data_IF_208059565908
#
_entry.id   IF_208059565908
#
_cell.length_a   1.000
_cell.length_b   1.000
_cell.length_c   1.000
_cell.angle_alpha   90.00
_cell.angle_beta   90.00
_cell.angle_gamma   90.00
#
_symmetry.space_group_name_H-M   'P 1'
#
loop_
_entity.id
_entity.type
_entity.pdbx_description
1 polymer ?
#
# COMPACT_ATOMS: atom_id res chain seq x y z
N UNK A 1 -9.42 -12.34 4.44
CA UNK A 1 -10.64 -11.30 5.21
C UNK A 1 -11.49 -12.72 5.96
N UNK A 2 -11.31 -13.66 5.66
CA UNK A 2 -12.28 -14.57 6.68
C UNK A 2 -11.76 -15.35 7.82
N UNK A 3 -10.32 -15.47 7.70
CA UNK A 3 -9.59 -15.53 9.28
C UNK A 3 -9.95 -13.64 9.83
N UNK A 4 -10.17 -12.91 9.70
CA UNK A 4 -10.12 -11.82 10.40
C UNK A 4 -11.37 -11.86 10.67
N UNK A 5 -12.72 -12.20 9.94
CA UNK A 5 -13.95 -12.01 10.40
C UNK A 5 -13.81 -13.12 11.43
N UNK A 6 -13.75 -14.49 11.34
CA UNK A 6 -13.99 -15.96 11.91
C UNK A 6 -13.55 -15.09 13.46
N UNK A 7 -11.97 -13.80 13.53
CA UNK A 7 -11.59 -13.88 14.92
C UNK A 7 -12.16 -12.56 15.61
N UNK A 8 -12.92 -11.80 14.84
CA UNK A 8 -13.46 -10.52 14.87
C UNK A 8 -12.08 -9.38 14.88
N UNK A 9 -11.69 -9.61 14.31
CA UNK A 9 -10.31 -9.12 14.24
C UNK A 9 -10.61 -7.67 12.90
N UNK A 10 -11.67 -8.21 12.08
CA UNK A 10 -11.80 -7.09 11.27
C UNK A 10 -12.58 -5.71 11.65
N UNK A 11 -13.37 -6.10 13.17
CA UNK A 11 -14.20 -5.13 13.46
C UNK A 11 -13.16 -4.18 14.33
N UNK A 12 -11.98 -4.84 15.26
CA UNK A 12 -11.20 -4.66 16.07
C UNK A 12 -10.24 -3.32 15.17
N UNK A 13 -9.42 -3.91 14.46
CA UNK A 13 -8.87 -2.86 13.37
C UNK A 13 -9.31 -1.69 13.40
N UNK A 14 -10.53 -1.55 12.51
CA UNK A 14 -11.34 -0.64 12.24
C UNK A 14 -11.31 0.40 13.50
N UNK A 15 -11.21 0.04 14.81
CA UNK A 15 -11.31 0.69 15.80
C UNK A 15 -10.31 0.99 16.43
N UNK A 16 -9.49 0.87 15.94
CA UNK A 16 -8.00 1.45 16.42
C UNK A 16 -8.02 2.64 16.31
N UNK A 17 -7.23 3.05 17.18
CA UNK A 17 -6.80 4.99 17.59
C UNK A 17 -5.24 5.30 17.03
N UNK A 18 -4.36 4.23 17.50
CA UNK A 18 -2.97 4.71 17.25
C UNK A 18 -2.78 4.49 15.78
N UNK A 19 -1.63 5.02 15.56
CA UNK A 19 -1.31 4.77 13.89
C UNK A 19 -1.29 3.07 13.82
N UNK A 20 -1.69 2.56 12.20
CA UNK A 20 -1.85 1.44 12.15
C UNK A 20 -0.98 1.19 11.06
N UNK A 21 0.09 0.01 9.97
CA UNK A 21 0.43 0.36 9.19
C UNK A 21 0.17 -0.89 8.35
N UNK A 22 -0.43 -0.69 7.25
CA UNK A 22 -0.65 -2.31 6.35
C UNK A 22 0.46 -2.29 5.45
N UNK A 23 1.15 -3.29 5.05
CA UNK A 23 2.19 -3.68 4.45
C UNK A 23 1.86 -4.43 3.41
N UNK A 24 1.87 -4.23 1.85
CA UNK A 24 1.10 -5.27 0.66
C UNK A 24 0.03 -5.81 0.99
N UNK A 25 -0.02 -6.63 1.09
CA UNK A 25 -1.34 -7.67 1.45
C UNK A 25 -2.45 -6.57 2.11
N UNK A 26 -1.52 -6.40 3.43
CA UNK A 26 -2.27 -5.26 4.76
C UNK A 26 -2.83 -4.16 4.12
N UNK A 27 -2.16 -3.30 3.14
CA UNK A 27 -2.59 -2.42 2.66
C UNK A 27 -4.12 -2.54 1.75
N UNK A 28 -3.90 -3.79 0.93
CA UNK A 28 -4.94 -4.41 0.19
C UNK A 28 -6.20 -4.86 1.10
N UNK A 29 -5.63 -5.11 2.06
CA UNK A 29 -6.73 -5.68 3.39
C UNK A 29 -7.33 -4.22 3.41
N UNK A 30 -7.01 -3.13 3.80
CA UNK A 30 -7.62 -2.09 3.84
C UNK A 30 -8.42 -1.07 3.15
N UNK A 31 -8.68 -1.78 1.91
CA UNK A 31 -9.55 -1.26 1.07
C UNK A 31 -10.75 -1.82 1.02
N UNK A 32 -11.86 -1.03 0.62
CA UNK A 32 -13.05 -1.71 0.16
C UNK A 32 -13.64 -2.86 -0.53
N UNK A 33 -12.53 -3.49 -1.67
CA UNK A 33 -12.78 -4.50 -2.42
C UNK A 33 -11.61 -5.06 -2.54
N UNK A 34 -11.40 -6.08 -2.89
CA UNK A 34 -10.37 -7.01 -4.06
C UNK A 34 -11.12 -7.43 -5.10
N UNK A 35 -10.10 -7.64 -6.46
CA UNK A 35 -10.50 -8.29 -7.39
C UNK A 35 -9.54 -10.20 -7.14
N UNK A 36 -9.27 -9.94 -6.15
CA UNK A 36 -8.11 -11.16 -5.81
C UNK A 36 -8.94 -11.86 -4.55
N UNK A 37 -9.54 -12.84 -5.06
CA UNK A 37 -10.83 -13.89 -4.54
C UNK A 37 -12.18 -12.85 -4.67
N UNK A 38 -12.26 -11.96 -5.57
CA UNK A 38 -13.63 -11.22 -5.26
C UNK A 38 -14.01 -10.98 -3.87
N UNK A 39 -12.99 -10.59 -2.70
CA UNK A 39 -13.81 -10.46 -1.50
C UNK A 39 -14.11 -8.57 -1.19
N UNK A 40 -14.71 -8.81 -0.07
CA UNK A 40 -14.82 -7.24 0.19
C UNK A 40 -14.37 -7.21 1.55
N UNK A 41 -13.21 -6.54 1.59
CA UNK A 41 -12.24 -6.55 2.88
C UNK A 41 -12.72 -5.03 3.80
N UNK A 42 -11.55 -4.16 4.42
CA UNK A 42 -12.42 -3.67 5.45
C UNK A 42 -12.90 -2.53 5.41
N UNK A 43 -12.54 -1.96 4.30
CA UNK A 43 -13.34 -0.27 4.02
C UNK A 43 -13.14 0.65 4.55
N UNK A 44 -11.79 0.57 4.99
CA UNK A 44 -11.24 1.74 5.86
C UNK A 44 -10.58 2.69 4.99
N UNK A 45 -10.30 2.58 3.30
CA UNK A 45 -9.76 3.18 2.28
C UNK A 45 -11.30 2.87 1.21
N UNK A 46 -11.82 3.90 0.62
CA UNK A 46 -12.92 3.60 -0.24
C UNK A 46 -12.24 3.88 -1.45
N UNK A 47 -11.48 2.49 -2.07
CA UNK A 47 -10.65 2.35 -3.14
C UNK A 47 -10.34 0.85 -3.40
N UNK A 48 -10.65 0.29 -5.01
CA UNK A 48 -10.76 -0.73 -4.80
C UNK A 48 -9.07 -1.60 -5.11
N UNK A 49 -9.02 -3.31 -5.08
CA UNK A 49 -7.68 -3.33 -5.33
C UNK A 49 -8.33 -4.55 -6.87
N UNK A 50 -7.24 -3.70 -7.90
CA UNK A 50 -7.34 -4.80 -9.21
C UNK A 50 -6.06 -4.97 -9.66
N UNK A 51 -6.08 -6.25 -10.52
CA UNK A 51 -5.11 -6.99 -11.05
C UNK A 51 -4.38 -5.80 -12.27
N UNK A 52 -2.97 -6.35 -12.14
CA UNK A 52 -2.45 -5.35 -13.29
C UNK A 52 -2.84 -6.19 -14.35
N UNK A 53 -3.43 -5.34 -15.73
CA UNK A 53 -3.22 -6.17 -16.94
C UNK A 53 -2.29 -5.57 -17.82
N UNK A 54 -1.07 -6.50 -18.24
CA UNK A 54 -0.17 -6.43 -19.22
C UNK A 54 -0.68 -5.50 -20.55
N UNK A 55 -0.22 -4.24 -21.12
CA UNK A 55 -0.40 -3.73 -21.96
C UNK A 55 1.03 -3.95 -23.39
N UNK A 56 1.85 -4.36 -23.16
CA UNK A 56 3.37 -4.78 -23.98
C UNK A 56 3.70 -5.98 -23.44
N UNK A 57 4.30 -6.40 -24.42
CA UNK A 57 5.03 -7.91 -24.46
C UNK A 57 6.31 -7.98 -23.06
N UNK A 58 6.79 -6.51 -23.12
CA UNK A 58 7.89 -6.51 -21.56
C UNK A 58 7.18 -6.47 -20.27
N UNK A 59 5.83 -6.28 -20.10
CA UNK A 59 5.18 -5.58 -19.16
C UNK A 59 4.93 -7.24 -17.85
N UNK A 60 5.80 -7.17 -16.75
CA UNK A 60 5.38 -8.55 -16.29
C UNK A 60 4.52 -8.49 -15.05
N UNK A 61 4.06 -9.31 -14.89
CA UNK A 61 2.94 -9.60 -13.27
C UNK A 61 3.32 -11.01 -12.69
N UNK A 62 4.01 -11.08 -11.58
CA UNK A 62 3.58 -9.54 -10.94
C UNK A 62 4.73 -8.82 -11.22
N UNK A 63 4.34 -7.16 -10.72
CA UNK A 63 5.34 -6.37 -10.64
C UNK A 63 6.50 -6.77 -9.76
N UNK A 64 7.78 -7.24 -10.20
CA UNK A 64 8.46 -7.37 -8.79
C UNK A 64 10.32 -6.78 -9.30
N UNK A 65 10.71 -6.15 -8.26
CA UNK A 65 11.87 -5.34 -8.17
C UNK A 65 11.71 -4.07 -7.65
N UNK A 66 12.41 -3.06 -7.71
CA UNK A 66 13.28 -1.87 -7.32
C UNK A 66 12.36 -1.43 -8.30
N UNK A 67 11.33 0.08 -7.52
CA UNK A 67 10.90 1.21 -8.41
C UNK A 67 10.94 2.60 -7.50
N UNK A 68 10.85 3.50 -8.09
CA UNK A 68 10.67 4.40 -7.35
C UNK A 68 9.37 5.06 -6.98
N UNK A 69 9.38 5.76 -5.56
CA UNK A 69 7.90 6.31 -5.22
C UNK A 69 7.99 7.58 -5.18
N UNK A 70 7.52 8.55 -6.21
CA UNK A 70 6.99 10.13 -6.49
C UNK A 70 5.70 10.76 -5.56
N UNK A 71 5.69 11.99 -5.70
CA UNK A 71 4.54 12.63 -4.99
C UNK A 71 3.83 12.05 -4.09
N UNK A 72 5.16 12.18 -2.76
CA UNK A 72 5.29 11.59 -1.09
C UNK A 72 4.70 13.09 -0.58
N UNK A 73 3.22 12.71 0.47
CA UNK A 73 2.62 13.57 1.07
C UNK A 73 1.73 13.04 2.39
N UNK A 74 2.85 12.28 2.66
CA UNK A 74 2.39 11.47 4.07
C UNK A 74 3.59 11.32 5.52
N UNK A 75 3.64 11.55 6.91
CA UNK A 75 4.28 11.59 7.79
C UNK A 75 4.97 10.03 7.41
N UNK A 76 5.08 9.51 6.76
CA UNK A 76 5.88 8.23 6.45
C UNK A 76 7.08 8.82 5.74
N UNK A 77 6.87 9.84 5.12
CA UNK A 77 7.91 10.22 3.89
C UNK A 77 7.94 11.53 4.53
N UNK A 78 9.07 11.88 5.80
CA UNK A 78 9.13 12.54 6.40
C UNK A 78 10.91 12.35 6.35
N UNK A 79 11.59 13.76 5.84
CA UNK A 79 12.78 13.93 5.62
C UNK A 79 13.12 13.36 3.69
N UNK A 80 12.19 13.16 3.17
CA UNK A 80 11.95 13.03 1.51
C UNK A 80 11.89 13.94 0.86
N UNK A 81 13.50 14.20 0.47
CA UNK A 81 13.52 15.48 -0.68
C UNK A 81 13.39 15.40 -2.37
N UNK A 82 13.62 13.73 -2.52
CA UNK A 82 13.63 13.24 -3.79
C UNK A 82 13.35 12.23 -4.07
N UNK A 83 12.89 11.11 -5.16
CA UNK A 83 12.39 10.15 -5.06
C UNK A 83 13.02 9.40 -4.83
N UNK A 84 12.99 8.19 -4.17
CA UNK A 84 13.57 7.26 -3.90
C UNK A 84 12.94 5.75 -4.37
N UNK A 85 14.11 4.82 -4.08
CA UNK A 85 13.34 3.08 -4.41
C UNK A 85 13.11 2.25 -3.60
N UNK A 86 12.18 1.88 -3.81
CA UNK A 86 11.78 0.74 -2.63
C UNK A 86 11.31 -0.66 -3.67
N UNK A 87 11.34 -1.89 -2.92
CA UNK A 87 11.15 -3.32 -3.17
C UNK A 87 9.75 -3.61 -2.95
N UNK A 88 9.21 -3.79 -4.28
CA UNK A 88 7.73 -4.49 -4.81
C UNK A 88 7.65 -5.77 -4.99
N UNK A 89 6.70 -6.58 -5.20
CA UNK A 89 6.31 -7.73 -5.42
C UNK A 89 4.18 -7.65 -5.21
N UNK A 90 4.34 -7.67 -5.94
CA UNK A 90 2.42 -7.84 -6.31
C UNK A 90 1.91 -8.23 -7.96
N UNK A 91 0.91 -8.39 -7.82
CA UNK A 91 0.01 -8.52 -9.04
C UNK A 91 -1.44 -7.96 -8.92
N UNK A 92 -1.61 -7.19 -8.20
CA UNK A 92 -2.63 -6.48 -7.63
C UNK A 92 -2.16 -5.05 -7.33
N UNK A 93 -3.10 -3.68 -7.45
CA UNK A 93 -2.85 -2.57 -7.19
C UNK A 93 -4.06 -1.72 -7.03
N UNK A 94 -3.88 -0.50 -5.94
CA UNK A 94 -4.71 0.40 -5.93
C UNK A 94 -4.74 1.85 -6.72
N UNK A 95 -5.35 1.72 -7.37
CA UNK A 95 -5.55 2.83 -8.55
C UNK A 95 -5.54 4.31 -7.66
N UNK A 96 -4.55 5.03 -8.25
CA UNK A 96 -4.29 6.44 -7.59
C UNK A 96 -6.04 7.18 -7.40
N UNK A 97 -5.81 7.71 -6.31
CA UNK A 97 -6.96 8.25 -5.52
C UNK A 97 -6.96 9.33 -4.46
N UNK A 98 -7.93 10.04 -3.82
CA UNK A 98 -8.24 10.87 -2.59
C UNK A 98 -6.76 10.61 -1.95
N UNK A 99 -6.72 9.47 -1.17
CA UNK A 99 -5.83 8.92 -0.10
C UNK A 99 -4.30 8.51 -0.58
N UNK A 100 -4.03 8.81 -1.93
CA UNK A 100 -2.53 8.01 -2.46
C UNK A 100 -1.81 9.07 -1.28
N UNK A 101 -1.00 8.35 -1.14
CA UNK A 101 0.23 9.12 -0.25
C UNK A 101 1.64 8.99 -1.02
N UNK A 102 1.83 8.18 -1.84
CA UNK A 102 3.07 8.20 -2.93
C UNK A 102 2.82 7.34 -3.69
N UNK A 103 3.26 7.74 -5.26
CA UNK A 103 2.77 7.08 -6.55
C UNK A 103 3.86 6.49 -7.20
N UNK A 104 4.05 5.08 -7.82
CA UNK A 104 4.89 4.61 -8.31
C UNK A 104 4.32 4.14 -9.85
N UNK A 105 5.01 4.32 -11.02
CA UNK A 105 4.86 4.18 -12.48
C UNK A 105 5.21 2.44 -12.76
N UNK A 106 3.83 2.19 -12.81
CA UNK A 106 4.21 0.68 -13.59
C UNK A 106 3.39 -0.23 -14.49
N UNK A 107 2.89 -0.28 -15.68
CA UNK A 107 2.29 -0.53 -17.04
C UNK A 107 1.64 1.26 -16.94
N UNK A 108 0.78 1.17 -15.58
CA UNK A 108 0.33 2.83 -15.39
C UNK A 108 0.83 3.13 -13.94
N UNK A 109 0.63 4.15 -13.62
CA UNK A 109 0.17 4.95 -12.37
C UNK A 109 -0.07 4.21 -11.09
N UNK A 110 0.21 3.93 -10.25
CA UNK A 110 -0.95 3.23 -9.16
C UNK A 110 -0.46 3.86 -7.92
N UNK A 111 -1.06 3.51 -6.55
CA UNK A 111 -1.08 4.20 -5.44
C UNK A 111 -0.03 2.86 -4.89
N UNK A 112 1.41 3.44 -4.78
CA UNK A 112 2.33 2.96 -3.78
C UNK A 112 2.15 3.05 -2.00
N UNK A 113 1.44 4.30 -1.87
CA UNK A 113 1.09 4.50 -0.28
C UNK A 113 -0.18 5.39 -0.33
N UNK A 114 -0.92 4.50 0.46
CA UNK A 114 -2.33 5.13 1.13
C UNK A 114 -2.11 6.05 2.27
N UNK A 115 -3.03 7.01 3.02
CA UNK A 115 -3.28 7.67 4.22
C UNK A 115 -4.68 7.89 4.48
N UNK A 116 -5.20 7.64 5.52
CA UNK A 116 -6.31 8.19 6.24
C UNK A 116 -6.29 8.41 8.05
N UNK A 117 -6.05 9.27 8.28
CA UNK A 117 -6.84 9.37 9.66
C UNK A 117 -5.25 8.65 10.21
N UNK A 118 -5.98 7.63 11.08
CA UNK A 118 -4.51 6.75 11.80
C UNK A 118 -4.12 5.85 10.86
N UNK A 119 -4.20 5.42 9.79
CA UNK A 119 -4.13 4.41 9.05
C UNK A 119 -3.06 4.73 7.66
N UNK A 120 -1.94 4.00 8.04
CA UNK A 120 -0.95 4.23 6.52
C UNK A 120 -1.06 3.17 6.34
N UNK A 121 -0.37 2.61 5.14
CA UNK A 121 -0.17 1.44 4.22
C UNK A 121 0.73 1.61 3.26
N UNK A 122 1.24 0.61 3.18
CA UNK A 122 2.54 0.31 1.53
C UNK A 122 2.33 -0.27 0.88
N UNK A 123 2.15 -0.58 -0.56
CA UNK A 123 2.38 -1.32 -1.15
C UNK A 123 3.52 -2.56 -1.67
N UNK A 124 4.67 -1.43 -1.65
CA UNK A 124 6.12 -1.93 -1.07
C UNK A 124 6.16 -2.51 0.14
N UNK A 125 7.41 -3.40 -0.02
CA UNK A 125 7.92 -3.75 1.36
C UNK A 125 9.21 -2.81 2.14
N UNK A 126 8.66 -2.39 3.21
CA UNK A 126 9.54 -1.14 3.39
C UNK A 126 11.29 -2.12 4.47
N UNK A 127 10.47 -3.24 4.58
CA UNK A 127 11.23 -3.67 5.22
C UNK A 127 12.47 -4.46 4.16
N UNK A 128 11.90 -4.49 3.30
CA UNK A 128 12.57 -5.10 1.94
C UNK A 128 13.47 -4.12 1.09
N UNK A 129 13.36 -2.70 1.85
CA UNK A 129 13.73 -1.63 1.10
C UNK A 129 14.85 -0.65 1.48
N UNK A 130 15.71 -1.46 2.67
CA UNK A 130 17.22 -0.99 2.67
C UNK A 130 17.07 0.36 3.58
N UNK A 131 17.82 1.10 3.52
CA UNK A 131 17.77 2.11 4.66
C UNK A 131 16.40 3.15 4.04
N UNK A 132 16.13 3.27 2.54
CA UNK A 132 14.67 4.32 2.54
C UNK A 132 13.68 3.64 3.22
N UNK A 133 13.46 2.24 3.02
CA UNK A 133 12.30 1.27 3.99
C UNK A 133 12.62 1.42 5.14
N UNK A 134 14.03 1.59 6.06
CA UNK A 134 14.25 1.74 7.36
C UNK A 134 13.85 3.21 8.07
N UNK A 135 14.00 3.90 6.90
CA UNK A 135 13.55 5.46 7.36
C UNK A 135 12.03 5.86 7.21
N UNK A 136 11.28 4.54 6.18
CA UNK A 136 9.77 4.70 6.19
C UNK A 136 9.26 4.17 7.68
N UNK A 137 10.09 2.91 8.26
CA UNK A 137 9.90 2.29 9.06
C UNK A 137 9.82 3.31 10.97
N UNK A 138 10.97 4.04 10.46
CA UNK A 138 11.26 4.94 11.79
C UNK A 138 10.06 6.23 11.84
N UNK A 139 9.70 6.37 10.88
CA UNK A 139 9.03 7.85 10.59
C UNK A 139 7.53 6.83 10.94
N UNK A 140 7.39 6.02 10.81
CA UNK A 140 5.75 5.48 11.39
C UNK A 140 6.02 5.37 12.87
N UNK A 141 6.98 4.73 13.27
CA UNK A 141 7.24 4.65 14.98
C UNK A 141 7.60 5.73 15.82
N UNK A 142 7.91 7.12 14.86
CA UNK A 142 7.49 8.53 15.64
C UNK A 142 6.66 8.80 15.54
N UNK A 143 5.61 8.24 14.61
CA UNK A 143 4.19 8.91 14.60
C UNK A 143 3.15 8.93 16.58
#
# INVERSE_FOLDING_TARGET
MEHLKATGLDKLIKDLKQPVLGICLGMQLMCKHSEEGNADCLGIFDAEVKRFVPKRHEDKVPHMGWNTITNTNSALFTGFDKDEFVYFVHSYYVPVNEHTAATTDYIHPFSAALHKDNFYATQFHPEKSGSVGERILKNFLDL
#
